data_IF_290603565396
#
_entry.id   IF_290603565396
#
_cell.length_a   1.000
_cell.length_b   1.000
_cell.length_c   1.000
_cell.angle_alpha   90.00
_cell.angle_beta   90.00
_cell.angle_gamma   90.00
#
_symmetry.space_group_name_H-M   'P 1'
#
loop_
_entity.id
_entity.type
_entity.pdbx_description
1 polymer ?
#
# COMPACT_ATOMS: atom_id res chain seq x y z
N UNK A 1 1.64 5.52 -10.64
CA UNK A 1 1.62 6.99 -9.89
C UNK A 1 2.19 6.77 -8.54
N UNK A 2 2.12 5.72 -7.80
CA UNK A 2 2.44 6.23 -5.92
C UNK A 2 3.75 6.83 -5.67
N UNK A 3 4.84 6.35 -6.35
CA UNK A 3 6.26 6.25 -6.18
C UNK A 3 6.55 7.80 -6.41
N UNK A 4 5.75 8.04 -7.94
CA UNK A 4 6.40 9.96 -7.97
C UNK A 4 5.45 10.49 -7.20
N UNK A 5 4.63 10.00 -6.35
CA UNK A 5 4.42 11.07 -5.15
C UNK A 5 4.48 11.52 -4.20
N UNK A 6 5.49 10.02 -3.97
CA UNK A 6 6.33 9.28 -2.48
C UNK A 6 7.84 10.52 -2.88
N UNK A 7 8.21 10.50 -4.38
CA UNK A 7 9.47 11.08 -4.38
C UNK A 7 9.15 12.82 -4.22
N UNK A 8 8.21 13.15 -4.72
CA UNK A 8 7.87 14.61 -4.85
C UNK A 8 7.74 14.91 -3.24
N UNK A 9 7.11 14.11 -2.62
CA UNK A 9 5.99 14.81 -1.29
C UNK A 9 7.25 14.35 -0.18
N UNK A 10 8.43 14.12 -0.83
CA UNK A 10 9.61 13.56 -0.13
C UNK A 10 10.15 14.77 1.43
N UNK A 11 9.68 15.72 1.03
CA UNK A 11 10.27 17.14 2.15
C UNK A 11 9.22 16.74 3.21
N UNK A 12 7.69 16.63 2.79
CA UNK A 12 6.75 16.60 3.71
C UNK A 12 6.61 15.49 4.94
N UNK A 13 6.70 14.55 4.15
CA UNK A 13 7.15 12.93 4.85
C UNK A 13 8.26 12.35 5.44
N UNK A 14 9.32 12.94 5.14
CA UNK A 14 10.24 12.18 5.78
C UNK A 14 10.88 10.85 5.75
N UNK A 15 9.74 10.40 5.10
CA UNK A 15 10.22 8.82 5.00
C UNK A 15 11.24 8.49 4.10
N UNK A 16 12.50 7.41 4.31
CA UNK A 16 13.64 6.65 3.39
C UNK A 16 13.18 5.53 2.78
N UNK A 17 14.33 5.04 2.14
CA UNK A 17 14.00 4.30 1.16
C UNK A 17 13.06 3.14 1.31
N UNK A 18 13.57 2.38 2.51
CA UNK A 18 12.35 0.91 2.73
C UNK A 18 11.26 1.06 2.86
N UNK A 19 10.33 2.58 3.13
CA UNK A 19 9.05 3.11 3.05
C UNK A 19 8.71 3.20 1.64
N UNK A 20 9.44 3.30 0.71
CA UNK A 20 8.92 3.66 -0.92
C UNK A 20 9.20 2.41 -1.12
N UNK A 21 10.29 1.17 -1.31
CA UNK A 21 10.07 -0.07 -1.17
C UNK A 21 8.91 -1.02 -0.77
N UNK A 22 8.39 -0.82 0.36
CA UNK A 22 7.19 -1.51 0.78
C UNK A 22 5.65 -0.35 -0.04
N UNK A 23 6.22 0.79 -0.42
CA UNK A 23 5.08 1.86 -1.06
C UNK A 23 4.75 0.68 -2.76
N UNK A 24 6.29 0.32 -3.32
CA UNK A 24 6.29 0.08 -4.22
C UNK A 24 5.66 -1.69 -4.76
N UNK A 25 6.17 -2.31 -3.79
CA UNK A 25 5.91 -3.57 -3.47
C UNK A 25 4.11 -3.72 -3.07
N UNK A 26 3.29 -2.91 -2.41
CA UNK A 26 1.80 -2.89 -2.66
C UNK A 26 1.52 -2.18 -3.78
N UNK A 27 1.98 -1.25 -4.37
CA UNK A 27 1.37 -0.85 -5.32
C UNK A 27 1.52 -1.79 -6.69
N UNK A 28 2.38 -2.86 -6.88
CA UNK A 28 2.60 -3.79 -7.81
C UNK A 28 1.15 -5.05 -7.14
N UNK A 29 0.85 -4.74 -5.53
CA UNK A 29 -0.10 -6.10 -5.40
C UNK A 29 -1.61 -5.82 -5.08
N UNK A 30 -1.61 -4.69 -4.79
CA UNK A 30 -3.19 -4.09 -4.22
C UNK A 30 -3.95 -4.69 -5.08
N UNK A 31 -4.38 -4.60 -6.29
CA UNK A 31 -5.37 -5.34 -6.87
C UNK A 31 -5.48 -6.62 -7.18
N UNK A 32 -4.34 -7.41 -6.61
CA UNK A 32 -4.72 -9.50 -6.65
C UNK A 32 -5.84 -9.66 -5.97
N UNK A 33 -6.72 -8.89 -4.88
CA UNK A 33 -7.57 -9.06 -4.56
C UNK A 33 -9.34 -8.92 -5.67
N UNK A 34 -8.81 -8.73 -6.50
CA UNK A 34 -9.61 -7.98 -7.40
C UNK A 34 -10.15 -9.39 -8.39
N UNK A 35 -9.10 -9.92 -8.42
CA UNK A 35 -9.42 -11.31 -9.37
C UNK A 35 -10.38 -12.03 -8.70
N UNK A 36 -10.80 -12.26 -7.24
CA UNK A 36 -11.75 -13.20 -6.75
C UNK A 36 -12.66 -12.89 -6.31
N UNK A 37 -12.73 -11.38 -6.34
CA UNK A 37 -13.90 -10.67 -5.60
C UNK A 37 -14.01 -9.35 -5.66
N UNK A 38 -14.63 -8.50 -6.31
CA UNK A 38 -14.84 -7.48 -6.26
C UNK A 38 -15.68 -6.72 -5.28
N UNK A 39 -16.46 -7.17 -4.32
CA UNK A 39 -17.22 -6.19 -3.31
C UNK A 39 -15.97 -6.59 -1.96
N UNK A 40 -15.08 -7.20 -1.80
CA UNK A 40 -14.14 -7.64 -0.62
C UNK A 40 -12.65 -7.25 -0.92
N UNK A 41 -12.19 -7.00 -2.23
CA UNK A 41 -11.13 -7.35 -2.16
C UNK A 41 -9.50 -7.02 -1.51
N UNK A 42 -9.86 -5.70 -1.24
CA UNK A 42 -8.89 -4.75 -0.30
C UNK A 42 -8.80 -6.04 1.04
N UNK A 43 -9.19 -6.75 1.21
CA UNK A 43 -9.65 -7.39 2.57
C UNK A 43 -8.51 -9.08 2.34
N UNK A 44 -9.10 -8.94 1.02
CA UNK A 44 -8.47 -10.52 0.43
C UNK A 44 -7.10 -10.49 0.16
N UNK A 45 -6.30 -9.52 -0.67
CA UNK A 45 -5.20 -8.69 -0.72
C UNK A 45 -4.48 -8.48 0.40
N UNK A 46 -5.27 -7.98 1.65
CA UNK A 46 -4.14 -8.70 2.87
C UNK A 46 -4.33 -9.95 3.05
N UNK A 47 -5.08 -10.90 3.02
CA UNK A 47 -5.06 -12.57 3.38
C UNK A 47 -3.85 -13.24 3.02
N UNK A 48 -4.16 -12.58 1.07
CA UNK A 48 -3.26 -13.32 -0.07
C UNK A 48 -1.91 -12.97 -0.01
N UNK A 49 -1.60 -11.69 0.09
CA UNK A 49 -0.17 -11.02 0.61
C UNK A 49 0.53 -11.67 1.83
N UNK A 50 -0.69 -12.04 2.91
CA UNK A 50 -0.38 -12.27 4.09
C UNK A 50 0.28 -14.03 4.32
N UNK A 51 0.19 -14.94 3.02
CA UNK A 51 0.09 -15.97 2.92
C UNK A 51 0.75 -16.39 1.89
N UNK A 52 1.25 -15.09 0.97
CA UNK A 52 2.26 -15.42 -0.20
C UNK A 52 3.18 -15.97 0.32
N UNK A 53 4.29 -16.72 0.11
CA UNK A 53 5.58 -16.67 0.40
C UNK A 53 6.39 -16.26 -0.45
N UNK A 54 7.18 -15.19 0.02
CA UNK A 54 7.57 -13.49 -0.59
C UNK A 54 9.41 -14.03 0.16
N UNK A 55 8.95 -14.78 -0.50
CA UNK A 55 10.73 -14.68 -0.35
C UNK A 55 11.75 -13.14 -0.16
N UNK A 56 12.91 -13.14 0.78
CA UNK A 56 13.09 -12.33 0.97
C UNK A 56 12.65 -11.23 1.96
N UNK A 57 11.56 -11.66 2.13
CA UNK A 57 10.88 -9.92 3.08
C UNK A 57 10.60 -10.82 5.03
N UNK A 58 10.88 -9.84 5.70
CA UNK A 58 10.75 -10.49 6.75
C UNK A 58 9.16 -10.20 7.42
N UNK A 59 8.41 -10.81 8.33
CA UNK A 59 7.43 -11.16 8.79
C UNK A 59 6.35 -9.68 9.06
N UNK A 60 7.33 -8.43 9.33
CA UNK A 60 7.13 -7.11 9.71
C UNK A 60 6.84 -6.91 8.41
N UNK A 61 7.61 -6.46 7.17
CA UNK A 61 7.48 -5.66 5.75
C UNK A 61 6.19 -6.64 5.12
N UNK A 62 5.91 -8.21 5.39
CA UNK A 62 4.67 -8.60 5.01
C UNK A 62 3.72 -7.80 5.27
N UNK A 63 3.58 -7.35 6.93
CA UNK A 63 2.27 -7.14 7.56
C UNK A 63 2.48 -5.80 7.01
N UNK A 64 3.46 -4.84 7.06
CA UNK A 64 3.26 -3.34 6.40
C UNK A 64 2.46 -3.90 5.05
N UNK A 65 3.38 -4.18 3.60
CA UNK A 65 2.55 -4.24 2.50
C UNK A 65 1.33 -5.04 2.54
N UNK A 66 0.80 -6.23 3.32
CA UNK A 66 -0.34 -6.14 3.45
C UNK A 66 -1.53 -4.81 3.82
N UNK A 67 -1.15 -4.59 5.30
CA UNK A 67 -1.56 -3.63 5.34
C UNK A 67 -1.99 -2.47 4.47
N UNK A 68 -1.11 -1.92 3.71
CA UNK A 68 -1.09 -0.69 3.10
C UNK A 68 -2.10 -1.09 1.61
N UNK A 69 -2.09 -2.66 0.83
CA UNK A 69 -2.81 -3.37 0.23
C UNK A 69 -4.16 -3.34 0.67
N UNK A 70 -4.39 -3.41 2.10
CA UNK A 70 -6.02 -3.22 2.71
C UNK A 70 -6.09 -2.58 2.61
N UNK A 71 -5.53 -0.94 2.94
CA UNK A 71 -5.96 0.53 3.16
C UNK A 71 -5.99 1.53 1.81
N UNK A 72 -5.78 0.52 1.05
CA UNK A 72 -5.77 1.36 -0.74
C UNK A 72 -7.16 1.80 -0.69
N UNK A 73 -7.89 1.41 -0.34
CA UNK A 73 -9.37 2.18 -0.71
C UNK A 73 -10.41 1.68 1.07
N UNK A 74 -11.49 2.18 0.54
CA UNK A 74 -12.54 2.46 2.10
C UNK A 74 -11.96 3.05 3.29
N UNK A 75 -11.65 1.74 4.47
CA UNK A 75 -11.23 2.67 5.41
C UNK A 75 -10.20 3.32 5.84
N UNK A 76 -9.52 4.06 6.18
CA UNK A 76 -8.52 4.35 6.82
C UNK A 76 -7.83 3.14 7.57
N UNK A 77 -6.28 3.44 7.99
CA UNK A 77 -6.32 2.93 8.98
C UNK A 77 -6.43 3.33 10.76
N UNK A 78 -6.97 2.71 11.09
CA UNK A 78 -7.49 3.20 12.41
C UNK A 78 -7.10 2.35 14.07
N UNK A 79 -6.22 2.99 15.12
CA UNK A 79 -5.88 2.12 16.06
C UNK A 79 -6.74 0.90 16.48
N UNK A 80 -7.94 1.15 16.22
CA UNK A 80 -8.87 0.01 16.65
C UNK A 80 -8.54 -1.64 15.74
N UNK A 81 -8.34 -1.20 14.78
CA UNK A 81 -8.02 -2.46 13.82
C UNK A 81 -6.72 -3.12 14.15
N UNK A 82 -7.50 -4.60 14.44
CA UNK A 82 -6.25 -5.56 14.31
C UNK A 82 -4.82 -5.86 13.88
N UNK A 83 -5.64 -5.81 12.52
CA UNK A 83 -4.10 -5.65 11.53
C UNK A 83 -3.22 -4.68 11.61
N UNK A 84 -3.35 -3.07 12.57
CA UNK A 84 -2.61 -2.13 12.40
C UNK A 84 -2.40 -2.90 14.16
N UNK A 85 -2.98 -3.24 14.70
CA UNK A 85 -2.02 -3.62 16.43
C UNK A 85 -1.02 -4.46 15.77
N UNK A 86 -0.57 -5.02 15.29
CA UNK A 86 0.24 -5.97 14.45
C UNK A 86 1.15 -5.52 14.15
N UNK A 87 1.24 -4.06 13.49
CA UNK A 87 2.56 -3.60 13.26
C UNK A 87 3.46 -3.30 14.36
N UNK A 88 4.52 -2.96 14.46
CA UNK A 88 5.83 -2.60 15.44
C UNK A 88 4.88 -0.60 15.44
N UNK A 89 4.77 -0.61 16.99
CA UNK A 89 4.47 0.76 17.03
C UNK A 89 4.90 2.04 16.67
N UNK A 90 6.10 2.07 15.82
CA UNK A 90 7.10 2.91 15.26
C UNK A 90 6.50 3.49 13.83
N UNK A 91 5.92 1.85 13.39
CA UNK A 91 5.42 1.84 11.63
C UNK A 91 4.10 3.25 11.15
N UNK A 92 3.24 2.87 12.61
CA UNK A 92 2.21 4.04 11.82
C UNK A 92 2.38 4.90 11.13
N UNK A 93 3.03 5.87 11.42
CA UNK A 93 2.62 7.49 10.72
C UNK A 93 3.09 7.04 9.30
N UNK A 94 4.44 6.06 9.23
CA UNK A 94 4.35 5.35 8.12
C UNK A 94 3.36 4.89 7.05
N UNK A 95 2.70 3.61 7.68
CA UNK A 95 1.25 3.14 7.57
C UNK A 95 0.42 4.46 6.75
N UNK A 96 0.07 4.96 7.46
CA UNK A 96 -0.99 6.53 7.25
C UNK A 96 -0.55 7.21 5.94
N UNK A 97 0.64 7.70 6.34
CA UNK A 97 1.75 8.76 4.90
C UNK A 97 1.48 7.78 3.23
N UNK A 98 1.78 6.32 3.51
CA UNK A 98 1.84 5.70 2.41
C UNK A 98 0.47 5.29 1.68
N UNK A 99 -0.58 5.03 2.63
CA UNK A 99 -1.98 4.49 2.15
C UNK A 99 -2.76 5.35 1.86
N UNK A 100 -2.37 6.78 2.41
CA UNK A 100 -2.80 8.05 1.64
C UNK A 100 -2.09 8.31 0.23
N UNK A 101 -0.70 8.35 0.23
CA UNK A 101 0.13 8.19 -1.34
C UNK A 101 -0.50 7.46 -2.37
N UNK A 102 -0.86 5.94 -1.78
CA UNK A 102 -1.92 4.91 -2.63
C UNK A 102 -2.99 5.17 -3.20
N UNK A 103 -3.72 5.77 -2.27
CA UNK A 103 -5.44 6.01 -2.45
C UNK A 103 -5.32 7.08 -3.09
N UNK A 104 -4.35 8.54 -3.44
CA UNK A 104 -4.33 9.88 -4.03
C UNK A 104 -3.73 8.99 -5.75
N UNK A 105 -2.95 8.08 -5.93
CA UNK A 105 -2.37 7.50 -6.69
C UNK A 105 -3.70 6.75 -8.04
N UNK A 106 -4.48 6.04 -6.84
CA UNK A 106 -5.40 4.92 -7.52
C UNK A 106 -6.24 5.73 -7.86
N UNK A 107 -6.63 7.25 -7.10
CA UNK A 107 -7.95 7.82 -7.38
C UNK A 107 -7.49 8.27 -8.69
N UNK A 108 -6.24 8.99 -9.22
CA UNK A 108 -5.85 9.72 -10.40
C UNK A 108 -5.45 8.71 -11.62
N UNK A 109 -4.95 7.64 -11.30
CA UNK A 109 -5.40 6.59 -12.26
C UNK A 109 -6.48 6.26 -12.87
N UNK A 110 -7.60 6.05 -11.71
CA UNK A 110 -8.72 5.58 -12.08
C UNK A 110 -9.42 7.04 -12.89
N UNK A 111 -9.59 7.96 -12.84
CA UNK A 111 -9.73 9.35 -13.20
C UNK A 111 -9.24 10.26 -14.95
N UNK A 112 -8.96 8.92 -15.24
CA UNK A 112 -8.31 8.72 -16.73
C UNK A 112 -7.24 9.94 -16.75
N UNK A 113 -6.65 10.19 -15.69
CA UNK A 113 -5.08 11.39 -16.32
C UNK A 113 -4.02 10.63 -16.63
N UNK A 114 -4.32 9.40 -17.19
CA UNK A 114 -2.92 8.30 -18.10
C UNK A 114 -2.91 9.11 -19.09
N UNK A 115 -2.18 10.36 -19.29
CA UNK A 115 -1.28 11.40 -20.04
C UNK A 115 0.16 10.68 -20.31
N UNK A 116 0.52 9.93 -20.19
CA UNK A 116 1.93 9.48 -19.80
C UNK A 116 2.02 7.92 -20.25
N UNK A 117 2.13 7.47 -22.21
CA UNK A 117 2.55 5.91 -22.44
C UNK A 117 3.87 5.95 -21.72
N UNK A 118 4.18 4.60 -20.93
CA UNK A 118 4.97 4.40 -20.72
C UNK A 118 5.75 3.07 -21.26
N UNK A 119 6.05 3.39 -22.49
CA UNK A 119 7.18 2.00 -22.92
C UNK A 119 8.68 2.54 -22.57
N UNK A 120 9.30 1.61 -21.34
CA UNK A 120 10.70 1.29 -22.17
C UNK A 120 10.98 0.25 -21.05
#
# INVERSE_FOLDING_TARGET
MALRLFDRTKPLHGLGEQAREWLASAALRHDVGSLFNSRRHHKHAYYLIKRADLAGLTADEIEMIANLARYHRRALPRRKHATQQALPGNNRRTLEVLSALLRIADGLDRSHFSVIPTWT
#
